data_IF_469672556120
#
_entry.id   IF_469672556120
#
_cell.length_a   1.000
_cell.length_b   1.000
_cell.length_c   1.000
_cell.angle_alpha   90.00
_cell.angle_beta   90.00
_cell.angle_gamma   90.00
#
_symmetry.space_group_name_H-M   'P 1'
#
loop_
_entity.id
_entity.type
_entity.pdbx_description
1 polymer ?
#
# COMPACT_ATOMS: atom_id res chain seq x y z
N UNK A 1 23.01 0.46 1.99
CA UNK A 1 22.34 1.33 1.47
C UNK A 1 21.64 2.43 2.54
N UNK A 2 21.39 3.48 2.26
CA UNK A 2 21.31 4.43 3.59
C UNK A 2 19.40 3.83 3.33
N UNK A 3 18.79 4.11 4.86
CA UNK A 3 17.72 4.12 4.87
C UNK A 3 16.95 5.48 4.50
N UNK A 4 15.44 4.85 4.69
CA UNK A 4 14.87 6.22 4.13
C UNK A 4 14.86 6.78 5.57
N UNK A 5 14.63 6.42 6.74
CA UNK A 5 15.25 7.32 8.05
C UNK A 5 16.90 8.08 8.32
N UNK A 6 17.60 7.20 7.44
CA UNK A 6 19.19 8.49 7.52
C UNK A 6 18.58 9.21 6.55
N UNK A 7 18.23 9.14 5.21
CA UNK A 7 17.87 9.91 3.59
C UNK A 7 16.86 11.07 4.55
N UNK A 8 16.09 10.66 5.10
CA UNK A 8 15.39 12.07 5.79
C UNK A 8 16.05 12.93 6.93
N UNK A 9 16.78 12.57 7.55
CA UNK A 9 17.68 13.21 8.86
C UNK A 9 19.01 14.07 8.02
N UNK A 10 19.44 13.21 6.53
CA UNK A 10 19.70 14.02 6.13
C UNK A 10 19.69 15.78 5.58
N UNK A 11 18.57 15.06 4.89
CA UNK A 11 17.62 16.46 3.95
C UNK A 11 17.67 17.70 4.65
N UNK A 12 16.70 16.99 5.81
CA UNK A 12 16.72 18.12 7.29
C UNK A 12 17.81 18.60 7.65
N UNK A 13 18.87 18.11 7.87
CA UNK A 13 19.95 18.56 7.88
C UNK A 13 21.42 19.09 7.00
N UNK A 14 20.91 19.88 5.76
CA UNK A 14 21.35 20.18 4.86
C UNK A 14 21.03 21.36 5.45
N UNK A 15 22.26 22.81 5.21
CA UNK A 15 21.90 24.23 5.43
C UNK A 15 21.08 24.82 4.49
N UNK A 16 19.23 24.41 4.74
CA UNK A 16 19.07 25.17 3.88
C UNK A 16 18.13 26.67 4.57
N UNK A 17 18.26 27.66 4.39
CA UNK A 17 17.69 28.94 5.17
C UNK A 17 16.59 28.93 4.84
N UNK A 18 15.24 28.23 4.83
CA UNK A 18 13.87 28.07 4.23
C UNK A 18 13.42 26.91 5.08
N UNK A 19 12.84 27.30 6.02
CA UNK A 19 11.48 26.78 6.73
C UNK A 19 10.32 25.98 5.91
N UNK A 20 10.42 26.46 4.36
CA UNK A 20 9.23 25.92 3.49
C UNK A 20 10.24 24.31 3.24
N UNK A 21 11.38 24.66 2.91
CA UNK A 21 12.34 23.15 2.52
C UNK A 21 12.29 21.99 3.54
N UNK A 22 12.19 22.06 4.60
CA UNK A 22 11.76 21.59 6.36
C UNK A 22 10.15 20.77 6.17
N UNK A 23 9.06 21.79 5.88
CA UNK A 23 7.98 21.48 5.35
C UNK A 23 7.80 20.23 4.01
N UNK A 24 8.38 20.99 3.27
CA UNK A 24 8.13 19.81 1.76
C UNK A 24 9.21 18.36 1.93
N UNK A 25 9.95 18.50 2.50
CA UNK A 25 10.43 17.19 2.78
C UNK A 25 9.81 16.34 3.86
N UNK A 26 9.10 16.85 5.07
CA UNK A 26 8.06 16.31 5.66
C UNK A 26 6.79 15.76 5.02
N UNK A 27 6.50 16.68 4.43
CA UNK A 27 5.43 16.58 3.65
C UNK A 27 5.70 15.14 2.13
N UNK A 28 6.76 14.94 1.51
CA UNK A 28 6.80 14.30 0.58
C UNK A 28 7.19 12.44 1.77
N UNK A 29 7.51 12.89 2.71
CA UNK A 29 7.61 11.52 3.89
C UNK A 29 6.53 11.34 4.27
N UNK A 30 5.64 12.14 4.06
CA UNK A 30 3.98 11.80 4.93
C UNK A 30 3.16 11.37 3.26
N UNK A 31 3.37 11.44 2.51
CA UNK A 31 2.90 10.97 1.05
C UNK A 31 3.43 9.63 0.75
N UNK A 32 4.46 9.42 0.96
CA UNK A 32 5.06 7.92 0.64
C UNK A 32 4.66 6.98 2.22
N UNK A 33 4.81 7.74 2.85
CA UNK A 33 3.77 6.72 4.25
C UNK A 33 2.12 6.51 3.88
N UNK A 34 1.87 7.40 3.10
CA UNK A 34 0.09 7.21 3.05
C UNK A 34 0.42 6.36 1.98
N UNK A 35 1.01 6.45 1.00
CA UNK A 35 1.16 5.19 -0.20
C UNK A 35 1.65 3.46 0.35
N UNK A 36 2.36 3.75 1.23
CA UNK A 36 2.22 2.22 2.33
C UNK A 36 1.41 1.91 3.37
N UNK A 37 0.96 2.85 3.43
CA UNK A 37 -0.84 2.81 4.28
C UNK A 37 -1.64 2.10 3.36
N UNK A 38 -1.48 2.73 2.44
CA UNK A 38 -2.54 2.40 1.50
C UNK A 38 -2.73 0.91 0.89
N UNK A 39 -1.41 0.46 0.66
CA UNK A 39 -1.04 -0.88 0.47
C UNK A 39 -1.40 -2.08 1.61
N UNK A 40 -0.86 -1.96 2.19
CA UNK A 40 -1.59 -2.57 3.69
C UNK A 40 -2.91 -2.33 4.07
N UNK A 41 -3.73 -1.26 3.97
CA UNK A 41 -5.37 -1.93 3.99
C UNK A 41 -5.48 -2.34 3.12
N UNK A 42 -5.20 -2.22 1.34
CA UNK A 42 -5.93 -3.00 0.57
C UNK A 42 -5.37 -4.27 0.97
N UNK A 43 -4.41 -4.85 0.92
CA UNK A 43 -3.78 -6.31 1.67
C UNK A 43 -4.76 -6.66 2.78
N UNK A 44 -5.33 -5.65 3.73
CA UNK A 44 -6.04 -6.11 4.81
C UNK A 44 -7.69 -6.47 4.40
N UNK A 45 -8.19 -5.37 3.38
CA UNK A 45 -9.24 -5.74 2.39
C UNK A 45 -9.60 -7.31 1.65
N UNK A 46 -8.08 -7.33 1.08
CA UNK A 46 -8.34 -8.25 -0.02
C UNK A 46 -8.09 -9.72 0.49
N UNK A 47 -7.36 -10.08 1.80
CA UNK A 47 -7.53 -10.96 2.59
C UNK A 47 -8.47 -11.42 3.57
N UNK A 48 -9.44 -10.20 3.75
CA UNK A 48 -10.72 -10.28 4.62
C UNK A 48 -11.48 -11.74 3.86
N UNK A 49 -11.71 -12.74 4.94
CA UNK A 49 -12.88 -13.79 4.36
C UNK A 49 -14.18 -13.61 4.12
N UNK A 50 -14.73 -13.98 2.79
CA UNK A 50 -16.58 -13.89 3.03
C UNK A 50 -17.39 -14.06 4.81
N UNK A 51 -16.93 -14.93 5.33
CA UNK A 51 -17.45 -14.90 6.76
C UNK A 51 -16.43 -14.34 7.84
N UNK A 52 -16.19 -13.14 7.35
CA UNK A 52 -15.83 -12.47 8.37
C UNK A 52 -16.52 -12.06 9.45
N UNK A 53 -16.16 -12.25 10.66
CA UNK A 53 -16.33 -12.02 11.85
C UNK A 53 -16.03 -10.31 12.08
N UNK A 54 -17.55 -9.74 12.77
CA UNK A 54 -17.32 -8.25 13.52
C UNK A 54 -16.50 -7.49 13.50
N UNK A 55 -14.92 -8.00 14.32
CA UNK A 55 -14.12 -7.85 14.69
C UNK A 55 -13.27 -7.86 13.88
N UNK A 56 -12.97 -8.73 12.44
CA UNK A 56 -12.44 -8.36 11.80
C UNK A 56 -12.38 -7.26 10.90
N UNK A 57 -13.84 -7.01 10.13
CA UNK A 57 -14.20 -6.02 9.99
C UNK A 57 -14.43 -4.88 10.41
N UNK A 58 -14.53 -4.70 11.61
CA UNK A 58 -14.13 -3.80 12.33
C UNK A 58 -12.75 -3.03 12.50
N UNK A 59 -11.65 -4.00 12.73
CA UNK A 59 -10.09 -3.65 12.39
C UNK A 59 -9.77 -3.35 10.79
N UNK A 60 -10.30 -3.77 9.45
CA UNK A 60 -10.19 -3.45 8.45
C UNK A 60 -10.84 -1.52 8.26
N UNK A 61 -12.15 -1.57 8.67
CA UNK A 61 -12.80 -0.16 9.22
C UNK A 61 -12.32 0.70 9.75
N UNK A 62 -11.39 0.23 10.59
CA UNK A 62 -10.22 1.73 11.87
C UNK A 62 -9.07 1.49 10.82
N UNK A 63 -8.69 0.87 10.34
CA UNK A 63 -7.24 0.82 9.49
C UNK A 63 -7.80 2.15 8.50
N UNK A 64 -8.97 1.77 7.81
CA UNK A 64 -9.37 3.09 6.55
C UNK A 64 -9.68 4.53 6.87
N UNK A 65 -10.27 4.53 7.84
CA UNK A 65 -11.06 5.85 8.96
C UNK A 65 -9.21 6.32 9.15
N UNK A 66 -8.40 5.31 9.71
CA UNK A 66 -6.72 6.13 10.28
C UNK A 66 -5.93 6.59 8.64
N UNK A 67 -6.32 5.73 7.57
CA UNK A 67 -5.75 5.88 6.51
C UNK A 67 -6.56 7.66 5.86
N UNK A 68 -7.83 7.31 6.01
CA UNK A 68 -8.36 8.45 5.33
C UNK A 68 -8.37 9.86 6.01
N UNK A 69 -7.96 9.60 7.62
CA UNK A 69 -7.40 11.45 8.27
C UNK A 69 -6.18 11.48 7.34
N UNK A 70 -5.51 10.24 7.43
CA UNK A 70 -4.04 11.00 6.60
C UNK A 70 -4.03 11.34 5.66
N UNK A 71 -4.76 10.64 5.10
CA UNK A 71 -5.56 11.15 3.50
C UNK A 71 -5.50 13.23 3.02
N UNK A 72 -6.72 13.01 3.84
CA UNK A 72 -7.58 14.39 4.03
C UNK A 72 -6.54 15.64 4.71
N UNK A 73 -5.35 15.00 6.37
CA UNK A 73 -4.41 16.00 6.23
C UNK A 73 -4.05 16.19 5.72
N UNK A 74 -3.19 15.30 4.40
CA UNK A 74 -2.27 15.33 3.66
C UNK A 74 -2.40 16.56 2.60
N UNK A 75 -3.60 16.33 2.36
CA UNK A 75 -4.66 17.30 1.03
C UNK A 75 -4.87 18.41 1.53
N UNK A 76 -5.03 18.77 2.63
CA UNK A 76 -5.03 20.20 3.31
C UNK A 76 -3.67 20.65 3.38
N UNK A 77 -2.83 20.60 4.15
CA UNK A 77 -0.93 20.61 3.82
C UNK A 77 -1.04 20.83 2.39
N UNK A 78 -1.02 20.25 1.56
CA UNK A 78 -1.00 20.63 0.39
C UNK A 78 -1.74 21.58 -0.41
N UNK A 79 -2.70 21.87 -0.34
CA UNK A 79 -3.39 23.58 -0.82
C UNK A 79 -3.04 24.39 0.01
N UNK A 80 -2.07 24.03 1.40
CA UNK A 80 -1.99 25.02 1.80
C UNK A 80 -0.40 25.56 1.41
N UNK A 81 0.48 24.50 0.95
CA UNK A 81 1.88 24.80 0.22
C UNK A 81 2.04 24.95 -1.09
N UNK A 82 0.82 24.33 -2.19
CA UNK A 82 0.78 24.62 -3.11
C UNK A 82 -0.33 25.72 -4.08
N UNK A 83 -0.54 26.72 -3.07
CA UNK A 83 -1.88 27.62 -3.80
C UNK A 83 -1.09 28.48 -4.58
N UNK A 84 -1.85 28.30 -5.30
CA UNK A 84 -1.69 29.01 -6.56
C UNK A 84 -0.86 28.01 -8.43
N UNK A 85 -0.91 26.49 -7.74
CA UNK A 85 -0.24 25.92 -9.08
C UNK A 85 -1.68 24.75 -9.50
N UNK A 86 -2.15 24.89 -10.10
CA UNK A 86 -3.03 23.65 -10.54
C UNK A 86 -2.49 22.30 -11.10
N UNK A 87 -2.59 21.38 -10.16
CA UNK A 87 -1.55 20.48 -10.25
C UNK A 87 -2.34 19.20 -11.55
N UNK A 88 -3.51 19.51 -11.13
CA UNK A 88 -4.42 18.16 -11.78
C UNK A 88 -4.42 18.17 -13.31
N UNK A 89 -4.21 19.35 -13.97
CA UNK A 89 -3.56 19.95 -15.32
C UNK A 89 -2.65 19.17 -15.59
N UNK A 90 -1.42 18.78 -14.90
CA UNK A 90 -0.10 18.56 -15.00
C UNK A 90 0.38 17.29 -14.52
N UNK A 91 -0.65 16.95 -13.90
CA UNK A 91 -0.43 15.03 -13.26
C UNK A 91 -0.47 14.20 -15.16
N UNK A 92 0.21 12.86 -15.23
CA UNK A 92 -0.43 11.88 -16.04
C UNK A 92 -2.01 11.65 -15.62
N UNK A 93 -2.13 11.25 -16.92
CA UNK A 93 -3.69 10.72 -16.60
C UNK A 93 -3.53 8.70 -16.40
N UNK A 94 -4.04 8.19 -15.27
CA UNK A 94 -3.70 6.79 -14.96
C UNK A 94 -4.31 6.02 -16.49
N UNK A 95 -3.63 5.61 -16.74
CA UNK A 95 -4.20 4.14 -17.62
C UNK A 95 -4.82 2.71 -16.23
N UNK A 96 -5.78 2.61 -15.90
CA UNK A 96 -6.58 1.58 -15.52
C UNK A 96 -5.13 0.15 -15.50
N UNK A 97 -4.99 0.32 -14.19
CA UNK A 97 -3.86 -1.41 -13.98
C UNK A 97 -5.20 -2.13 -14.23
N UNK A 98 -4.98 -2.53 -15.68
CA UNK A 98 -5.84 -4.33 -15.28
C UNK A 98 -5.14 -5.21 -14.66
N UNK A 99 -5.13 -5.21 -13.85
CA UNK A 99 -4.90 -6.64 -12.63
C UNK A 99 -5.19 -7.29 -13.53
N UNK A 100 -5.55 -7.92 -14.32
CA UNK A 100 -6.36 -8.97 -15.25
C UNK A 100 -5.05 -10.15 -15.48
N UNK A 101 -3.97 -10.25 -15.70
CA UNK A 101 -3.36 -10.99 -16.05
C UNK A 101 -2.18 -11.34 -14.90
N UNK A 102 -2.49 -11.86 -13.69
CA UNK A 102 -1.69 -13.20 -13.68
C UNK A 102 -2.26 -13.96 -12.06
N UNK A 103 -3.27 -15.01 -12.42
CA UNK A 103 -3.34 -15.97 -11.57
C UNK A 103 -4.01 -16.32 -12.32
N UNK A 104 -3.54 -18.20 -12.59
CA UNK A 104 -4.14 -19.12 -13.00
C UNK A 104 -5.62 -19.70 -12.20
N UNK A 105 -6.47 -19.29 -12.24
CA UNK A 105 -7.32 -20.09 -11.83
C UNK A 105 -7.56 -21.52 -11.69
N UNK A 106 -7.36 -22.00 -10.63
CA UNK A 106 -7.16 -23.59 -10.12
C UNK A 106 -8.64 -24.11 -10.41
N UNK A 107 -8.81 -24.81 -11.45
CA UNK A 107 -10.24 -25.75 -11.08
C UNK A 107 -10.80 -26.36 -10.09
N UNK A 108 -12.13 -25.25 -9.90
CA UNK A 108 -12.96 -26.43 -8.92
C UNK A 108 -14.12 -26.26 -9.74
N UNK A 109 -14.61 -27.43 -10.15
CA UNK A 109 -15.84 -28.05 -11.03
C UNK A 109 -16.57 -28.44 -9.40
N UNK A 110 -17.20 -27.76 -9.32
CA UNK A 110 -18.67 -28.13 -8.45
C UNK A 110 -19.74 -28.08 -8.56
N UNK A 111 -20.72 -29.28 -9.23
CA UNK A 111 -22.03 -29.61 -10.00
C UNK A 111 -23.02 -28.09 -9.22
N UNK A 112 -24.05 -27.90 -10.39
CA UNK A 112 -25.59 -27.91 -10.00
C UNK A 112 -26.40 -28.13 -8.17
N UNK A 113 -26.80 -26.56 -8.41
CA UNK A 113 -28.13 -26.49 -7.89
C UNK A 113 -28.89 -25.24 -8.07
N UNK A 114 -29.77 -25.09 -9.32
CA UNK A 114 -31.05 -25.47 -9.04
C UNK A 114 -31.79 -25.23 -7.77
N UNK A 115 -32.56 -23.92 -8.32
CA UNK A 115 -33.95 -23.55 -7.57
C UNK A 115 -34.50 -21.62 -7.91
N UNK A 116 -35.31 -22.40 -9.25
CA UNK A 116 -36.69 -21.13 -9.02
C UNK A 116 -36.70 -20.11 -9.40
N UNK A 117 -37.27 -18.72 -10.37
CA UNK A 117 -37.76 -17.86 -10.81
C UNK A 117 -38.73 -17.76 -9.75
N UNK A 118 -39.30 -16.09 -9.57
CA UNK A 118 -40.56 -15.93 -9.19
C UNK A 118 -40.36 -14.64 -10.08
N UNK A 119 -41.43 -14.19 -11.34
CA UNK A 119 -42.11 -13.01 -11.46
C UNK A 119 -43.09 -12.61 -10.58
N UNK A 120 -41.97 -10.98 -10.12
CA UNK A 120 -42.95 -10.33 -9.52
C UNK A 120 -42.70 -8.97 -10.18
N UNK A 121 -43.67 -8.43 -11.08
CA UNK A 121 -43.71 -7.07 -11.36
C UNK A 121 -43.67 -5.78 -10.16
N UNK A 122 -42.72 -4.90 -9.89
CA UNK A 122 -42.25 -4.14 -8.51
C UNK A 122 -41.83 -2.63 -9.14
N UNK A 123 -42.83 -1.75 -9.07
CA UNK A 123 -42.94 -0.70 -9.80
C UNK A 123 -41.75 -0.12 -9.08
N UNK A 124 -40.70 0.03 -10.31
CA UNK A 124 -39.06 0.96 -10.62
C UNK A 124 -39.18 2.52 -10.10
N UNK A 125 -38.96 2.41 -8.24
CA UNK A 125 -38.67 3.96 -7.90
C UNK A 125 -37.68 3.92 -8.24
N UNK A 126 -37.26 4.80 -9.36
CA UNK A 126 -35.89 5.44 -9.47
C UNK A 126 -35.75 5.74 -8.10
N UNK A 127 -35.00 5.92 -6.70
CA UNK A 127 -33.69 6.03 -6.25
C UNK A 127 -32.84 6.98 -6.38
N UNK A 128 -32.55 7.48 -7.52
CA UNK A 128 -31.98 8.59 -7.95
C UNK A 128 -30.84 9.17 -6.46
N UNK A 129 -30.45 7.85 -6.06
CA UNK A 129 -29.42 7.58 -4.73
C UNK A 129 -28.24 8.44 -5.89
N UNK A 130 -27.84 9.45 -5.92
CA UNK A 130 -26.86 10.38 -6.14
C UNK A 130 -26.02 10.26 -5.36
N UNK A 131 -25.59 8.89 -4.59
CA UNK A 131 -25.02 8.70 -3.74
C UNK A 131 -22.82 8.90 -4.66
N UNK A 132 -22.59 10.10 -4.27
CA UNK A 132 -21.37 10.25 -5.06
C UNK A 132 -20.89 9.17 -4.01
N UNK A 133 -19.95 7.85 -5.11
CA UNK A 133 -19.69 6.69 -4.82
C UNK A 133 -18.14 7.05 -3.62
N UNK A 134 -17.98 7.44 -2.14
CA UNK A 134 -17.58 7.25 -1.60
C UNK A 134 -16.59 6.62 -1.77
N UNK A 135 -15.14 7.93 -2.68
CA UNK A 135 -13.75 6.84 -3.04
C UNK A 135 -12.93 6.38 -1.62
N UNK A 136 -13.02 4.69 -1.74
CA UNK A 136 -12.17 4.19 -0.97
C UNK A 136 -10.85 4.79 -0.55
N UNK A 137 -10.12 5.35 0.75
CA UNK A 137 -9.37 5.91 0.96
C UNK A 137 -8.00 5.03 0.51
N UNK A 138 -8.00 3.89 0.35
CA UNK A 138 -7.29 3.03 -0.27
C UNK A 138 -6.74 2.98 -2.15
N UNK A 139 -7.74 3.98 -2.72
CA UNK A 139 -8.00 3.83 -3.87
C UNK A 139 -7.94 5.89 -4.23
N UNK A 140 -7.48 6.27 -3.16
CA UNK A 140 -7.74 7.73 -3.01
C UNK A 140 -5.51 8.42 -3.96
N UNK A 141 -5.87 9.27 -5.00
CA UNK A 141 -4.40 9.86 -5.48
C UNK A 141 -4.10 10.39 -4.31
N UNK A 142 -2.66 10.10 -4.08
CA UNK A 142 -1.71 11.15 -3.72
C UNK A 142 -0.77 11.73 -4.58
N UNK A 143 -1.32 13.59 -4.60
CA UNK A 143 -0.32 14.18 -5.36
C UNK A 143 1.24 13.76 -4.46
N UNK A 144 2.57 13.51 -5.58
CA UNK A 144 3.25 13.81 -5.59
C UNK A 144 4.41 13.89 -6.75
N UNK A 145 5.69 15.06 -6.61
CA UNK A 145 6.01 15.12 -8.17
C UNK A 145 6.77 14.33 -9.08
N UNK A 146 6.86 13.35 -8.72
CA UNK A 146 6.79 11.90 -9.57
C UNK A 146 5.56 11.52 -10.59
N UNK A 147 4.35 12.19 -10.05
CA UNK A 147 3.32 12.03 -11.14
C UNK A 147 2.89 13.18 -12.22
N UNK A 148 4.29 13.85 -11.63
CA UNK A 148 4.17 14.90 -13.14
C UNK A 148 4.41 14.89 -14.76
N UNK A 149 4.00 14.44 -15.84
CA UNK A 149 4.41 14.86 -17.00
C UNK A 149 6.16 14.82 -16.81
N UNK A 150 6.60 13.82 -17.65
CA UNK A 150 8.21 13.74 -18.22
C UNK A 150 8.26 15.77 -18.59
N UNK A 151 9.33 15.78 -18.07
CA UNK A 151 9.85 17.20 -18.44
C UNK A 151 8.88 18.70 -17.09
N UNK A 152 7.79 18.25 -16.70
CA UNK A 152 7.23 19.64 -16.83
C UNK A 152 7.78 19.76 -14.87
N UNK A 153 8.27 19.03 -13.94
CA UNK A 153 8.65 19.66 -12.64
C UNK A 153 9.68 20.15 -13.02
N UNK A 154 10.64 20.10 -14.24
CA UNK A 154 11.77 21.85 -14.31
C UNK A 154 10.80 23.06 -14.55
N UNK A 155 10.14 22.89 -15.72
CA UNK A 155 9.16 23.63 -16.03
C UNK A 155 8.47 24.36 -14.66
N UNK A 156 7.68 23.91 -13.79
CA UNK A 156 6.99 24.44 -12.57
C UNK A 156 8.23 24.49 -11.54
N UNK A 157 9.01 24.87 -11.58
CA UNK A 157 10.21 24.98 -10.87
C UNK A 157 10.32 24.06 -9.50
N UNK A 158 9.80 23.15 -10.05
CA UNK A 158 9.45 21.69 -8.44
C UNK A 158 10.76 20.70 -8.80
N UNK A 159 11.76 21.39 -9.33
CA UNK A 159 12.84 19.96 -9.72
C UNK A 159 13.36 20.09 -8.35
N UNK A 160 13.79 20.89 -7.36
CA UNK A 160 14.23 20.55 -6.28
C UNK A 160 13.47 19.33 -5.25
N UNK A 161 12.07 19.65 -5.51
CA UNK A 161 11.22 18.39 -4.71
C UNK A 161 11.06 17.20 -5.45
N UNK A 162 11.69 17.14 -6.75
CA UNK A 162 11.77 15.52 -7.61
C UNK A 162 12.95 14.79 -6.61
N UNK A 163 14.13 16.01 -6.76
CA UNK A 163 15.13 14.95 -6.10
C UNK A 163 15.18 14.36 -5.02
N UNK A 164 14.69 15.34 -3.87
CA UNK A 164 14.22 14.96 -3.02
C UNK A 164 13.21 14.07 -2.61
N UNK A 165 12.25 13.80 -3.33
CA UNK A 165 11.19 12.74 -3.92
C UNK A 165 12.27 11.69 -3.94
N UNK A 166 12.99 11.42 -5.36
CA UNK A 166 13.77 10.01 -5.48
C UNK A 166 14.57 10.04 -4.49
N UNK A 167 15.26 10.81 -3.65
CA UNK A 167 16.23 10.25 -2.86
C UNK A 167 15.08 9.50 -1.82
N UNK A 168 13.98 9.93 -0.67
CA UNK A 168 13.18 9.50 0.15
C UNK A 168 12.81 8.30 -0.54
N UNK A 169 12.55 7.78 -1.92
CA UNK A 169 11.86 6.86 -2.34
C UNK A 169 12.61 5.63 -2.66
N UNK A 170 14.62 6.13 -2.72
CA UNK A 170 15.91 5.58 -2.58
C UNK A 170 15.63 4.44 -1.24
N UNK A 171 15.34 5.58 -0.41
CA UNK A 171 15.61 4.56 1.00
C UNK A 171 14.65 3.80 1.41
N UNK A 172 13.16 4.58 0.67
CA UNK A 172 12.11 3.08 1.20
C UNK A 172 12.39 2.28 0.21
N UNK A 173 12.73 1.83 -0.75
CA UNK A 173 13.46 0.94 -1.39
C UNK A 173 14.42 0.05 -0.93
N UNK A 174 15.29 0.80 0.14
CA UNK A 174 16.46 -0.17 0.47
C UNK A 174 16.03 -0.83 2.08
N UNK A 175 14.72 0.11 3.01
CA UNK A 175 14.28 -0.53 3.52
C UNK A 175 13.29 -1.67 3.31
N UNK A 176 12.99 -1.65 2.41
CA UNK A 176 11.76 -2.99 1.89
C UNK A 176 12.47 -4.00 1.57
N UNK A 177 13.80 -3.98 1.04
CA UNK A 177 14.72 -4.64 0.73
C UNK A 177 15.32 -5.56 1.66
N UNK A 178 15.87 -4.69 2.70
CA UNK A 178 16.20 -4.93 4.12
C UNK A 178 14.86 -5.74 4.68
N UNK A 179 14.09 -5.34 4.93
CA UNK A 179 12.69 -6.32 5.10
C UNK A 179 12.73 -7.81 4.96
N UNK A 180 13.00 -8.14 3.00
CA UNK A 180 12.49 -8.88 2.22
C UNK A 180 13.89 -10.00 2.55
N UNK A 181 15.22 -9.43 2.94
CA UNK A 181 16.39 -10.37 3.11
C UNK A 181 16.21 -10.64 4.45
N UNK A 182 15.86 -9.90 5.62
CA UNK A 182 15.14 -10.25 7.11
C UNK A 182 14.56 -11.64 6.84
N UNK A 183 13.02 -11.58 6.33
CA UNK A 183 11.98 -12.76 5.89
C UNK A 183 12.74 -13.73 5.41
N UNK A 184 14.25 -13.46 4.22
CA UNK A 184 14.21 -15.07 3.72
C UNK A 184 15.47 -15.48 4.45
N UNK A 185 15.51 -14.70 5.23
CA UNK A 185 16.90 -15.39 6.06
C UNK A 185 16.16 -16.06 7.05
N UNK A 186 15.36 -15.36 7.96
CA UNK A 186 14.10 -16.04 8.96
C UNK A 186 13.96 -17.75 8.54
N UNK A 187 13.04 -17.73 7.44
CA UNK A 187 12.45 -18.66 6.59
C UNK A 187 13.54 -19.60 6.30
N UNK A 188 15.12 -19.52 5.86
CA UNK A 188 16.19 -20.78 5.18
C UNK A 188 16.73 -21.08 7.17
N UNK A 189 15.82 -19.91 8.10
CA UNK A 189 16.48 -20.78 9.29
C UNK A 189 16.39 -21.69 9.91
N UNK A 190 14.41 -21.03 9.95
CA UNK A 190 13.50 -22.10 9.98
C UNK A 190 13.49 -24.18 9.36
N UNK A 191 13.99 -23.81 8.33
CA UNK A 191 14.18 -24.98 7.01
C UNK A 191 15.20 -25.96 7.70
N UNK A 192 16.22 -25.03 8.25
CA UNK A 192 17.50 -26.20 8.76
C UNK A 192 17.26 -26.70 9.71
N UNK A 193 16.53 -25.86 10.86
CA UNK A 193 15.85 -26.45 12.06
C UNK A 193 15.22 -27.62 11.65
N UNK A 194 14.83 -27.34 11.11
CA UNK A 194 13.28 -28.67 10.80
C UNK A 194 13.29 -29.72 9.70
N UNK A 195 15.02 -29.72 9.28
CA UNK A 195 15.69 -30.82 8.18
C UNK A 195 16.49 -31.67 9.43
N UNK A 196 17.33 -30.68 10.34
CA UNK A 196 18.24 -31.25 11.33
C UNK A 196 17.55 -31.96 12.33
N UNK A 197 16.06 -31.37 13.01
CA UNK A 197 15.40 -32.30 13.75
C UNK A 197 14.57 -33.62 13.09
N UNK A 198 13.79 -33.33 11.95
CA UNK A 198 13.44 -34.69 11.42
C UNK A 198 14.55 -35.86 11.42
N UNK A 199 15.85 -35.41 10.80
CA UNK A 199 16.57 -36.36 11.12
C UNK A 199 17.05 -37.00 12.30
N UNK A 200 17.21 -36.21 13.04
CA UNK A 200 17.33 -36.77 14.96
C UNK A 200 16.23 -37.64 15.59
N UNK A 201 14.89 -37.45 15.22
CA UNK A 201 13.92 -38.31 15.48
C UNK A 201 14.40 -39.59 14.93
N UNK A 202 14.49 -39.67 13.52
CA UNK A 202 14.32 -41.43 12.30
C UNK A 202 16.05 -42.08 13.61
N UNK A 203 16.26 -41.10 14.12
CA UNK A 203 17.79 -41.66 14.82
C UNK A 203 17.44 -42.73 15.98
N UNK A 204 16.47 -41.97 16.62
CA UNK A 204 16.26 -42.56 18.47
C UNK A 204 15.21 -43.64 18.26
N UNK A 205 14.27 -43.96 17.02
CA UNK A 205 13.52 -44.91 16.82
C UNK A 205 14.11 -46.09 16.69
N UNK A 206 15.66 -46.50 16.50
CA UNK A 206 16.45 -47.69 16.47
C UNK A 206 17.43 -48.23 17.40
N UNK A 207 17.31 -47.33 18.76
CA UNK A 207 18.17 -47.63 19.62
C UNK A 207 17.53 -48.46 21.09
N UNK A 208 16.06 -48.26 20.96
CA UNK A 208 15.35 -49.07 22.14
C UNK A 208 14.95 -50.03 21.24
N UNK A 209 16.14 -51.03 21.07
CA UNK A 209 16.07 -52.87 21.08
C UNK A 209 16.99 -53.49 21.92
N UNK A 210 17.95 -53.15 22.57
CA UNK A 210 18.72 -54.24 23.42
C UNK A 210 19.11 -53.95 25.10
N UNK A 211 18.54 -54.72 25.62
CA UNK A 211 19.09 -55.47 27.35
C UNK A 211 17.84 -55.54 28.39
#
# INVERSE_FOLDING_TARGET
APSMADIWLSLLSSPSPEQAHARSIVWLAAAISIEDAQDLVREAVQWLPADATAIQKADVMARQLTLQTKVQKHQDDADSFMEGVDILEHCRPLDPINDDSVMPYLDCITDLSDAEEPDEEGEYVEEEDSLEEAVNPQDVYIWMPSRLKLGQGRELRLGHLMEEELQLQQGQANDSLAKLQAGLRNLAILYRQNLQSANSVHSETRAQKAI
#
